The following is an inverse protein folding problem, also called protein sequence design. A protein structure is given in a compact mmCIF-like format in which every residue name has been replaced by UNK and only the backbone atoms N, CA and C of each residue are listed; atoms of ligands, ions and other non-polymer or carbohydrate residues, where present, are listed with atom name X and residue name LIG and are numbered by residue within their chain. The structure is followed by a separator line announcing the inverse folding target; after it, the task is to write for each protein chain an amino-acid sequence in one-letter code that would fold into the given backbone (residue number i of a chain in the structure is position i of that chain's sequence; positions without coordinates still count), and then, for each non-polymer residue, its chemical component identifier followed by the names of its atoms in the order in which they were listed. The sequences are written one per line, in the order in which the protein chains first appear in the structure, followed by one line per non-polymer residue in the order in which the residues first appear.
data_IF_476988493904
#
_entry.id   IF_476988493904
#
_cell.length_a   1.000
_cell.length_b   1.000
_cell.length_c   1.000
_cell.angle_alpha   90.00
_cell.angle_beta   90.00
_cell.angle_gamma   90.00
#
_symmetry.space_group_name_H-M   'P 1'
#
loop_
_entity.id
_entity.type
_entity.pdbx_description
1 polymer ?
#
# COMPACT_ATOMS: atom_id res chain seq x y z
N UNK A 1 -14.73 -11.87 7.06
CA UNK A 1 -14.08 -10.65 6.80
C UNK A 1 -15.11 -9.71 6.03
N UNK A 2 -15.18 -8.40 6.75
CA UNK A 2 -15.90 -7.71 5.47
C UNK A 2 -15.18 -6.73 5.01
N UNK A 3 -15.51 -7.12 3.16
CA UNK A 3 -14.88 -6.30 1.99
C UNK A 3 -14.84 -4.73 2.01
N UNK A 4 -13.95 -4.19 2.45
CA UNK A 4 -14.07 -2.62 2.50
C UNK A 4 -13.65 -2.33 1.03
N UNK A 5 -14.49 -1.70 0.53
CA UNK A 5 -14.28 -0.52 -0.68
C UNK A 5 -14.15 0.38 -0.78
N UNK A 6 -13.40 0.95 -1.74
CA UNK A 6 -13.33 2.33 -1.92
C UNK A 6 -14.61 3.50 -2.04
N UNK A 7 -15.13 2.82 -2.54
CA UNK A 7 -16.90 3.71 -3.33
C UNK A 7 -17.66 2.32 -3.15
N UNK A 8 -18.92 3.17 -3.47
CA UNK A 8 -20.28 2.05 -3.41
C UNK A 8 -20.46 1.72 -4.85
N UNK A 9 -20.21 2.12 -5.98
CA UNK A 9 -19.98 2.01 -7.25
C UNK A 9 -18.64 1.02 -7.54
N UNK A 10 -17.64 1.00 -6.61
CA UNK A 10 -16.46 -0.03 -6.86
C UNK A 10 -17.05 -1.45 -6.08
N UNK A 11 -17.47 -1.05 -5.30
CA UNK A 11 -18.08 -2.18 -4.34
C UNK A 11 -19.17 -2.77 -5.74
N UNK A 12 -20.05 -2.25 -6.14
CA UNK A 12 -21.36 -2.97 -6.97
C UNK A 12 -20.34 -3.63 -8.63
N UNK A 13 -19.55 -2.89 -8.86
CA UNK A 13 -18.53 -3.82 -10.28
C UNK A 13 -18.22 -5.02 -9.64
N UNK A 14 -17.15 -5.11 -7.95
CA UNK A 14 -16.46 -5.93 -7.99
C UNK A 14 -17.63 -7.11 -7.41
N UNK A 15 -19.26 -6.49 -6.84
CA UNK A 15 -20.12 -7.77 -6.65
C UNK A 15 -20.93 -8.13 -8.12
N UNK A 16 -21.09 -7.54 -9.05
CA UNK A 16 -21.52 -8.15 -10.32
C UNK A 16 -20.37 -9.34 -10.86
N UNK A 17 -19.15 -8.53 -10.67
CA UNK A 17 -18.00 -9.71 -11.17
C UNK A 17 -18.03 -11.18 -10.65
N UNK A 18 -18.16 -10.78 -9.09
CA UNK A 18 -18.75 -11.98 -8.36
C UNK A 18 -19.79 -12.88 -8.77
N UNK A 19 -20.76 -12.52 -9.17
CA UNK A 19 -22.10 -13.12 -9.47
C UNK A 19 -21.48 -13.83 -11.01
N UNK A 20 -20.87 -13.17 -12.03
CA UNK A 20 -20.64 -13.90 -13.14
C UNK A 20 -19.79 -14.86 -12.78
N UNK A 21 -18.65 -14.69 -12.13
CA UNK A 21 -17.96 -15.76 -11.77
C UNK A 21 -18.50 -16.84 -11.12
N UNK A 22 -20.15 -16.85 -10.12
CA UNK A 22 -20.42 -18.23 -9.50
C UNK A 22 -21.79 -18.22 -10.63
N UNK A 23 -22.16 -17.74 -11.73
CA UNK A 23 -22.55 -17.99 -12.99
C UNK A 23 -21.86 -19.03 -14.00
N UNK A 24 -20.68 -18.94 -13.36
CA UNK A 24 -19.77 -19.67 -14.52
C UNK A 24 -19.50 -18.70 -15.49
N UNK A 25 -19.77 -17.63 -16.42
CA UNK A 25 -19.54 -16.34 -17.01
C UNK A 25 -18.47 -16.15 -17.38
N UNK A 26 -17.58 -15.93 -16.09
CA UNK A 26 -15.66 -15.61 -15.53
C UNK A 26 -15.38 -16.54 -14.59
N UNK A 27 -14.24 -16.73 -15.61
CA UNK A 27 -13.13 -17.55 -15.09
C UNK A 27 -12.60 -17.88 -14.12
N UNK A 28 -11.85 -18.62 -13.27
CA UNK A 28 -11.19 -18.06 -12.09
C UNK A 28 -10.14 -17.17 -12.18
N UNK A 29 -9.65 -17.35 -13.38
CA UNK A 29 -8.18 -16.99 -13.66
C UNK A 29 -8.92 -15.91 -13.92
N UNK A 30 -9.77 -15.14 -14.55
CA UNK A 30 -10.15 -13.74 -15.29
C UNK A 30 -10.69 -13.06 -13.86
N UNK A 31 -10.89 -13.43 -12.93
CA UNK A 31 -11.30 -13.54 -11.32
C UNK A 31 -10.23 -12.90 -10.86
N UNK A 32 -9.08 -13.41 -10.44
CA UNK A 32 -7.62 -13.31 -10.17
C UNK A 32 -6.97 -12.13 -10.79
N UNK A 33 -7.32 -12.31 -12.23
CA UNK A 33 -6.57 -11.03 -12.01
C UNK A 33 -7.50 -9.52 -12.40
N UNK A 34 -8.96 -9.85 -12.27
CA UNK A 34 -9.47 -8.49 -11.80
C UNK A 34 -8.85 -8.08 -10.34
N UNK A 35 -9.40 -9.40 -9.51
CA UNK A 35 -8.99 -8.83 -8.07
C UNK A 35 -7.42 -7.96 -8.07
N UNK A 36 -6.23 -9.30 -8.70
CA UNK A 36 -5.14 -7.78 -8.81
C UNK A 36 -4.61 -7.07 -9.16
N UNK A 37 -5.50 -6.05 -10.38
CA UNK A 37 -6.10 -4.92 -11.05
C UNK A 37 -6.81 -4.04 -10.10
N UNK A 38 -7.31 -4.56 -9.13
CA UNK A 38 -8.05 -3.56 -7.67
C UNK A 38 -6.72 -3.31 -6.57
N UNK A 39 -5.53 -3.76 -7.00
CA UNK A 39 -4.75 -3.56 -6.07
C UNK A 39 -3.96 -1.75 -6.36
N UNK A 40 -3.91 -1.63 -4.89
CA UNK A 40 -3.63 -0.21 -5.14
C UNK A 40 -2.01 0.05 -5.70
N UNK A 41 -2.25 0.96 -6.60
CA UNK A 41 -0.83 1.00 -7.53
C UNK A 41 0.45 1.46 -6.43
N UNK A 42 1.36 1.09 -6.48
CA UNK A 42 2.66 1.75 -5.99
C UNK A 42 3.62 2.57 -6.70
N UNK A 43 3.45 3.82 -6.27
CA UNK A 43 4.35 4.61 -7.37
C UNK A 43 5.33 4.96 -5.96
N UNK A 44 6.89 5.46 -6.64
CA UNK A 44 8.12 5.18 -6.31
C UNK A 44 7.21 6.96 -5.64
N UNK A 45 8.23 7.04 -4.19
CA UNK A 45 8.11 8.29 -3.51
C UNK A 45 9.97 8.88 -3.75
N UNK A 46 9.33 10.09 -3.71
CA UNK A 46 10.80 10.89 -3.47
C UNK A 46 11.18 10.99 -2.04
N UNK A 47 12.65 11.16 -2.06
CA UNK A 47 13.24 11.58 -0.78
C UNK A 47 12.63 12.10 0.34
N UNK A 48 12.25 13.79 -0.14
CA UNK A 48 11.36 14.54 0.55
C UNK A 48 10.35 13.81 1.21
N UNK A 49 9.56 13.12 0.35
CA UNK A 49 7.96 12.66 0.20
C UNK A 49 8.23 11.44 1.72
N UNK A 50 9.29 10.94 1.58
CA UNK A 50 9.39 9.29 3.12
C UNK A 50 10.01 10.39 4.02
N UNK A 51 9.99 11.41 3.58
CA UNK A 51 10.74 12.36 5.16
C UNK A 51 9.28 13.17 5.61
N UNK A 52 8.38 14.15 5.14
CA UNK A 52 7.06 14.70 5.32
C UNK A 52 6.63 13.40 5.37
N UNK A 53 6.10 12.48 4.99
CA UNK A 53 5.17 11.17 5.51
C UNK A 53 6.05 10.65 6.98
N UNK A 54 7.16 10.53 7.33
CA UNK A 54 8.02 10.57 8.94
C UNK A 54 7.76 11.36 9.40
N UNK A 55 7.18 12.82 9.40
CA UNK A 55 7.20 14.26 10.49
C UNK A 55 5.54 14.08 10.30
N UNK A 56 4.90 13.86 8.85
CA UNK A 56 3.08 13.58 9.44
C UNK A 56 3.01 12.84 10.82
N UNK A 57 3.86 11.73 10.40
CA UNK A 57 2.93 10.30 11.76
C UNK A 57 3.79 10.82 13.18
N UNK A 58 4.50 11.98 13.35
CA UNK A 58 5.25 12.74 14.45
C UNK A 58 6.00 12.19 14.83
N UNK A 59 6.85 11.40 14.10
CA UNK A 59 7.97 10.50 14.83
C UNK A 59 9.52 10.40 14.23
N UNK A 60 10.56 10.29 15.27
CA UNK A 60 11.76 10.24 15.27
C UNK A 60 12.13 8.83 13.90
N UNK A 61 13.61 9.35 13.02
CA UNK A 61 14.06 8.19 11.90
C UNK A 61 14.10 6.81 12.80
N UNK A 62 14.15 6.83 13.88
CA UNK A 62 14.98 5.64 14.55
C UNK A 62 13.12 4.41 15.18
N UNK A 63 12.51 5.28 15.20
CA UNK A 63 10.81 5.00 15.65
C UNK A 63 10.34 4.26 14.68
N UNK A 64 10.57 5.34 13.43
CA UNK A 64 9.91 5.03 11.75
C UNK A 64 10.89 3.73 11.35
N UNK A 65 12.02 3.40 11.63
CA UNK A 65 12.68 2.79 10.87
C UNK A 65 12.31 1.18 11.91
N UNK A 66 12.10 1.07 13.09
CA UNK A 66 11.08 0.21 13.66
C UNK A 66 10.14 -0.35 13.43
N UNK A 67 9.05 0.37 12.63
CA UNK A 67 7.72 0.03 12.58
C UNK A 67 7.63 -0.70 11.24
N UNK A 68 8.75 0.09 9.93
CA UNK A 68 9.42 -0.48 8.67
C UNK A 68 10.02 -1.79 9.16
N UNK A 69 10.70 -2.48 10.13
CA UNK A 69 11.30 -3.47 10.28
C UNK A 69 12.70 -3.09 9.31
N UNK A 70 13.10 -2.20 9.41
CA UNK A 70 14.73 -1.67 9.03
C UNK A 70 15.73 -0.84 9.60
N UNK A 71 16.69 -1.11 9.07
CA UNK A 71 17.70 0.18 9.86
C UNK A 71 17.27 2.11 9.96
N UNK A 72 17.47 2.24 10.90
CA UNK A 72 17.90 3.87 10.87
C UNK A 72 18.41 4.62 9.53
N UNK A 73 19.63 3.75 9.39
CA UNK A 73 20.51 4.51 8.68
C UNK A 73 19.80 4.12 7.18
N UNK A 74 18.84 2.85 6.90
CA UNK A 74 18.62 2.80 5.73
C UNK A 74 17.20 4.10 5.65
N UNK A 75 16.65 4.09 6.39
CA UNK A 75 15.64 5.32 6.24
C UNK A 75 16.26 6.63 6.28
N UNK A 76 17.49 6.96 6.46
CA UNK A 76 18.50 8.29 6.24
C UNK A 76 19.07 8.30 5.10
N UNK A 77 19.02 6.82 4.71
CA UNK A 77 19.28 6.55 3.21
C UNK A 77 18.59 7.27 2.30
N UNK A 78 17.35 6.82 2.54
CA UNK A 78 16.31 6.93 1.66
C UNK A 78 15.86 8.28 1.57
N UNK A 79 15.03 9.12 3.13
CA UNK A 79 15.29 10.83 2.89
C UNK A 79 16.29 11.57 2.52
N UNK A 80 17.48 10.85 1.93
CA UNK A 80 18.52 11.51 1.60
C UNK A 80 18.72 11.71 -0.05
N UNK A 81 18.12 10.51 -0.64
CA UNK A 81 18.02 10.05 -2.15
C UNK A 81 19.50 9.32 -2.00
N UNK A 82 19.54 8.58 -1.00
CA UNK A 82 21.32 7.93 -1.92
C UNK A 82 20.70 6.50 -1.96
N UNK A 83 19.56 6.09 -1.39
CA UNK A 83 19.28 4.47 -1.85
C UNK A 83 17.76 4.94 -2.18
N UNK A 84 17.27 3.93 -2.47
CA UNK A 84 15.76 3.82 -3.07
C UNK A 84 15.24 2.87 -2.04
N UNK A 85 13.78 2.83 -1.67
CA UNK A 85 12.87 1.71 -0.76
C UNK A 85 12.75 0.29 -1.77
N UNK A 86 13.27 -0.46 -1.88
CA UNK A 86 12.55 -1.64 -2.17
C UNK A 86 11.08 -2.02 -1.94
N UNK A 87 10.72 -3.03 -3.22
CA UNK A 87 8.90 -3.36 -3.12
C UNK A 87 8.38 -3.18 -2.24
N UNK A 88 8.77 -4.32 -0.93
CA UNK A 88 8.36 -4.15 0.20
C UNK A 88 8.30 -3.11 1.16
N UNK A 89 9.33 -2.60 1.02
CA UNK A 89 9.31 -1.32 1.80
C UNK A 89 8.75 -0.15 1.01
N UNK A 90 8.42 -0.19 -0.05
CA UNK A 90 7.71 0.84 -1.05
C UNK A 90 6.11 0.64 -0.77
N UNK A 91 5.83 -0.46 -0.48
CA UNK A 91 4.50 -0.88 -0.46
C UNK A 91 4.28 -0.74 1.32
N UNK A 92 4.81 -0.83 2.05
CA UNK A 92 4.68 -0.26 3.36
C UNK A 92 4.14 1.56 3.59
N UNK A 93 5.15 2.09 2.71
CA UNK A 93 5.16 3.56 2.77
C UNK A 93 4.07 3.72 2.12
N UNK A 94 3.61 3.14 0.90
CA UNK A 94 2.10 3.62 0.48
C UNK A 94 1.12 3.17 1.41
N UNK A 95 0.96 2.13 2.11
CA UNK A 95 0.29 1.88 3.19
C UNK A 95 0.11 2.81 4.64
N UNK A 96 1.39 3.31 4.59
CA UNK A 96 1.20 4.39 5.78
C UNK A 96 0.68 6.06 5.40
N UNK A 97 0.97 6.06 3.94
CA UNK A 97 0.72 7.54 3.20
C UNK A 97 -0.94 7.31 2.85
N UNK A 98 -1.70 6.79 2.80
CA UNK A 98 -2.89 6.50 2.58
C UNK A 98 -3.53 5.97 3.78
N UNK A 99 -3.26 5.21 4.88
CA UNK A 99 -3.63 4.87 6.19
C UNK A 99 -2.91 5.37 7.21
N UNK A 100 -2.31 5.83 7.34
CA UNK A 100 -1.69 6.01 8.46
C UNK A 100 -0.58 5.29 9.11
N UNK A 101 0.56 5.78 9.98
CA UNK A 101 1.21 4.55 10.62
C UNK A 101 0.75 3.09 11.49
N UNK A 102 -0.05 3.15 12.00
CA UNK A 102 -1.10 2.42 12.95
C UNK A 102 -1.45 1.56 12.23
N UNK A 103 -1.87 1.39 10.37
CA UNK A 103 -1.83 0.46 9.68
C UNK A 103 -0.97 -0.69 9.17
N UNK A 104 0.17 -0.20 10.27
CA UNK A 104 1.53 -1.57 9.85
C UNK A 104 2.07 -1.99 11.30
N UNK A 105 1.28 -1.32 12.47
CA UNK A 105 1.76 -1.34 13.82
C UNK A 105 1.27 -2.80 14.16
#
# INVERSE_FOLDING_TARGET
MVKKYKSDALAAVHETMEALHDAGAVSRQTMREFDAACLTPIEPLAPEEIKALRLREHISQPVFARYLNVSKNLVSDWERGIKKPGGPALRLLTVIQHKGLLAIA
#
